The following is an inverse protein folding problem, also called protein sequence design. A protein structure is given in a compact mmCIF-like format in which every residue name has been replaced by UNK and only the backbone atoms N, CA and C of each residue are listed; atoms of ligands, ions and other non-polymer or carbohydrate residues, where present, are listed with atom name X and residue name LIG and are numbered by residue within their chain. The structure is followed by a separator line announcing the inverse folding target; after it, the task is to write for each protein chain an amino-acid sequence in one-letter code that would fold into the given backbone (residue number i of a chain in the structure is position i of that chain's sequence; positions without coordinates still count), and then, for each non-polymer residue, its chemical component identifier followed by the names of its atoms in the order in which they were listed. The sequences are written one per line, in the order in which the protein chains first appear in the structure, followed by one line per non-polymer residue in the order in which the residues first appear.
data_IF_302859158070
#
_entry.id   IF_302859158070
#
_cell.length_a   1.000
_cell.length_b   1.000
_cell.length_c   1.000
_cell.angle_alpha   90.00
_cell.angle_beta   90.00
_cell.angle_gamma   90.00
#
_symmetry.space_group_name_H-M   'P 1'
#
loop_
_entity.id
_entity.type
_entity.pdbx_description
1 polymer ?
#
# COMPACT_ATOMS: atom_id res chain seq x y z
N UNK A 1 7.04 -19.72 4.58
CA UNK A 1 5.95 -19.27 3.76
C UNK A 1 5.74 -17.42 4.18
N UNK A 2 5.43 -16.82 3.09
CA UNK A 2 4.95 -15.50 2.82
C UNK A 2 3.28 -15.23 3.22
N UNK A 3 3.36 -14.55 4.26
CA UNK A 3 1.69 -14.16 3.62
C UNK A 3 1.51 -12.11 3.86
N UNK A 4 0.73 -12.28 2.96
CA UNK A 4 -0.21 -10.78 2.33
C UNK A 4 -1.41 -10.89 2.95
N UNK A 5 -1.88 -9.82 3.47
CA UNK A 5 -3.01 -9.62 3.41
C UNK A 5 -3.62 -7.68 3.08
N UNK A 6 -4.45 -8.44 2.42
CA UNK A 6 -5.12 -6.54 1.89
C UNK A 6 -6.61 -6.44 2.52
N UNK A 7 -6.36 -5.63 3.59
CA UNK A 7 -7.53 -5.27 4.49
C UNK A 7 -8.84 -4.00 3.76
N UNK A 8 -9.79 -4.81 4.23
CA UNK A 8 -10.87 -4.01 4.01
C UNK A 8 -11.61 -2.39 4.28
N UNK A 9 -10.15 -1.78 4.94
CA UNK A 9 -10.35 -0.25 5.32
C UNK A 9 -11.29 0.60 4.55
N UNK A 10 -11.94 -0.25 3.63
CA UNK A 10 -12.85 0.97 2.67
C UNK A 10 -12.25 1.74 2.07
N UNK A 11 -12.19 3.45 2.43
CA UNK A 11 -11.22 4.49 1.71
C UNK A 11 -10.01 3.61 1.54
N UNK A 12 -8.97 4.06 0.82
CA UNK A 12 -7.88 4.27 0.90
C UNK A 12 -6.89 2.33 1.08
N UNK A 13 -6.00 2.43 1.65
CA UNK A 13 -4.74 1.66 1.55
C UNK A 13 -4.93 0.90 3.12
N UNK A 14 -4.65 -0.73 3.24
CA UNK A 14 -3.98 -1.14 3.91
C UNK A 14 -3.23 -2.45 3.65
N UNK A 15 -2.14 -2.59 3.92
CA UNK A 15 -1.43 -4.07 3.26
C UNK A 15 -0.64 -4.34 4.63
N UNK A 16 -0.92 -5.76 5.23
CA UNK A 16 0.23 -6.55 6.30
C UNK A 16 1.03 -7.40 5.57
N UNK A 17 2.39 -7.31 5.66
CA UNK A 17 2.69 -9.00 4.80
C UNK A 17 3.64 -9.34 6.51
N UNK A 18 3.97 -10.71 6.25
CA UNK A 18 4.56 -11.48 7.71
C UNK A 18 5.51 -11.88 6.28
N UNK A 19 6.66 -11.49 6.84
CA UNK A 19 7.96 -12.26 6.36
C UNK A 19 8.03 -13.55 7.02
N UNK A 20 8.83 -14.76 6.12
CA UNK A 20 9.16 -15.86 6.68
C UNK A 20 10.76 -15.45 7.67
N UNK A 21 10.93 -14.30 7.73
CA UNK A 21 12.10 -13.75 8.21
C UNK A 21 11.94 -13.45 9.90
N UNK A 22 10.61 -13.29 9.76
CA UNK A 22 9.96 -12.23 11.05
C UNK A 22 9.80 -11.07 10.95
N UNK A 23 10.00 -10.42 9.87
CA UNK A 23 9.66 -9.24 9.46
C UNK A 23 8.31 -8.80 9.58
N UNK A 24 7.77 -8.02 10.21
CA UNK A 24 5.87 -7.27 10.05
C UNK A 24 6.20 -6.33 9.31
N UNK A 25 5.39 -6.57 8.33
CA UNK A 25 5.73 -5.02 7.55
C UNK A 25 4.45 -4.04 7.33
N UNK A 26 3.64 -3.23 7.53
CA UNK A 26 2.23 -2.47 7.20
C UNK A 26 2.71 -1.71 6.46
N UNK A 27 1.64 -1.56 5.52
CA UNK A 27 1.62 -0.09 4.11
C UNK A 27 0.59 0.32 4.27
N UNK A 28 0.41 1.78 4.51
CA UNK A 28 -0.58 2.55 5.09
C UNK A 28 -1.50 2.20 5.76
N UNK A 29 -2.51 2.58 6.48
CA UNK A 29 -2.83 2.43 8.00
C UNK A 29 -4.79 2.44 7.49
N UNK A 30 -5.11 3.05 6.82
CA UNK A 30 -6.41 3.96 6.77
C UNK A 30 -7.32 3.35 7.73
N UNK A 31 -7.84 3.78 8.60
CA UNK A 31 -9.17 3.65 9.50
C UNK A 31 -9.84 4.79 9.43
N UNK A 32 -9.87 5.77 8.47
CA UNK A 32 -11.04 6.62 8.49
C UNK A 32 -12.49 6.88 8.93
N UNK A 33 -13.09 5.83 8.62
CA UNK A 33 -14.40 5.20 9.28
C UNK A 33 -15.42 6.46 8.47
N UNK A 34 -14.67 6.76 7.40
CA UNK A 34 -16.34 7.97 6.52
C UNK A 34 -17.07 7.54 6.20
N UNK A 35 -17.38 5.96 6.52
CA UNK A 35 -18.41 5.44 5.17
C UNK A 35 -19.06 5.01 6.83
N UNK A 36 -20.51 4.83 6.24
CA UNK A 36 -21.79 3.61 7.29
C UNK A 36 -21.70 2.30 6.70
N UNK A 37 -20.37 2.03 6.54
CA UNK A 37 -20.24 0.38 6.26
C UNK A 37 -19.74 -0.46 7.44
N UNK A 38 -20.50 -1.43 7.54
CA UNK A 38 -20.55 -2.15 9.01
C UNK A 38 -19.31 -2.75 9.02
N UNK A 39 -18.87 -3.12 7.84
CA UNK A 39 -17.67 -4.49 8.07
C UNK A 39 -16.67 -4.39 7.63
N UNK A 40 -16.10 -2.87 8.24
CA UNK A 40 -14.61 -2.25 7.50
C UNK A 40 -14.15 -3.25 8.71
N UNK A 41 -12.30 -3.32 8.05
CA UNK A 41 -11.52 -3.78 8.96
C UNK A 41 -10.72 -2.76 9.71
N UNK A 42 -10.80 -2.48 11.16
CA UNK A 42 -10.08 -1.70 11.82
C UNK A 42 -8.54 -2.16 11.67
N UNK A 43 -7.17 -1.84 11.15
CA UNK A 43 -6.06 -2.06 11.11
C UNK A 43 -5.78 -2.50 12.22
N UNK A 44 -5.74 -1.92 13.16
CA UNK A 44 -5.42 -2.31 14.52
C UNK A 44 -5.95 -3.34 15.20
N UNK A 45 -7.23 -3.33 14.76
CA UNK A 45 -7.80 -4.79 15.54
C UNK A 45 -7.15 -5.96 14.51
N UNK A 46 -7.07 -5.89 13.68
CA UNK A 46 -6.56 -7.03 12.83
C UNK A 46 -5.11 -7.21 13.89
N UNK A 47 -4.18 -5.90 13.39
CA UNK A 47 -2.75 -6.52 14.32
C UNK A 47 -2.67 -6.98 15.56
N UNK A 48 -3.54 -6.88 16.09
CA UNK A 48 -4.16 -7.65 17.98
C UNK A 48 -4.82 -8.76 17.79
N UNK A 49 -5.38 -8.84 16.63
CA UNK A 49 -6.07 -10.23 16.40
C UNK A 49 -5.20 -11.46 16.05
N UNK A 50 -4.11 -11.15 15.03
CA UNK A 50 -3.43 -11.88 14.47
C UNK A 50 -2.10 -11.72 14.59
N UNK A 51 -1.54 -10.53 14.88
CA UNK A 51 0.10 -10.42 15.54
C UNK A 51 -0.07 -9.98 17.33
N UNK A 52 -0.81 -10.36 18.05
CA UNK A 52 -0.58 -9.68 19.64
C UNK A 52 0.66 -9.14 20.06
N UNK A 53 1.69 -10.37 19.79
CA UNK A 53 3.14 -9.83 20.42
C UNK A 53 4.25 -9.76 19.84
N UNK A 54 3.73 -9.12 18.21
CA UNK A 54 4.90 -8.93 16.76
C UNK A 54 5.33 -7.74 16.98
N UNK A 55 6.53 -6.73 16.88
CA UNK A 55 6.71 -5.38 16.43
C UNK A 55 6.26 -5.38 15.06
N UNK A 56 5.88 -4.18 14.84
CA UNK A 56 5.70 -3.97 13.49
C UNK A 56 7.50 -3.70 12.68
N UNK A 57 8.18 -4.37 12.24
CA UNK A 57 9.29 -4.03 12.13
C UNK A 57 9.25 -2.88 11.08
N UNK A 58 8.47 -2.84 9.96
CA UNK A 58 8.52 -1.44 9.36
C UNK A 58 7.13 -1.15 8.98
N UNK A 59 6.58 0.13 8.96
CA UNK A 59 5.19 1.17 8.73
C UNK A 59 6.16 1.44 7.51
N UNK A 60 5.30 1.27 6.47
CA UNK A 60 5.03 2.50 5.29
C UNK A 60 4.10 2.88 4.95
N UNK A 61 4.74 4.91 4.81
CA UNK A 61 3.34 5.37 4.05
C UNK A 61 3.99 5.36 2.82
N UNK A 62 2.46 5.18 2.10
CA UNK A 62 3.18 5.59 0.55
C UNK A 62 3.12 6.93 0.08
N UNK A 63 2.10 7.56 0.54
CA UNK A 63 2.24 9.16 0.09
C UNK A 63 1.76 9.88 1.65
N UNK A 64 1.93 11.54 1.87
CA UNK A 64 1.14 11.69 2.71
C UNK A 64 -0.53 12.06 2.87
N UNK A 65 -1.03 11.52 1.96
CA UNK A 65 -2.84 11.91 2.26
C UNK A 65 -3.12 11.14 2.89
N UNK A 66 -4.00 11.32 4.12
CA UNK A 66 -4.97 11.65 5.33
C UNK A 66 -5.53 9.80 5.11
N UNK A 67 -5.73 9.52 3.80
CA UNK A 67 -6.65 8.24 3.89
C UNK A 67 -5.52 7.10 3.19
N UNK A 68 -4.26 7.14 3.89
CA UNK A 68 -3.48 6.48 4.08
C UNK A 68 -2.48 6.37 5.10
N UNK A 69 -2.76 7.43 6.27
CA UNK A 69 -2.18 7.25 7.10
C UNK A 69 -3.00 7.73 8.12
N UNK A 70 -4.36 7.65 8.16
CA UNK A 70 -5.34 7.34 9.34
C UNK A 70 -5.43 6.36 10.29
N UNK A 71 -5.62 6.35 11.42
CA UNK A 71 -5.41 5.23 12.56
C UNK A 71 -3.70 4.93 13.11
N UNK A 72 -2.88 5.88 12.42
CA UNK A 72 -0.89 5.68 12.92
C UNK A 72 -1.27 6.21 14.45
N UNK A 73 -1.84 6.84 15.05
CA UNK A 73 -2.35 6.88 16.01
C UNK A 73 -2.18 6.25 17.22
N UNK A 74 -3.52 5.50 16.86
CA UNK A 74 -3.75 4.57 17.58
C UNK A 74 -2.71 3.59 17.52
N UNK A 75 -2.65 3.05 16.37
CA UNK A 75 -1.15 1.90 16.10
C UNK A 75 -0.18 2.59 16.78
N UNK A 76 0.29 3.28 16.68
CA UNK A 76 1.61 4.16 17.52
C UNK A 76 1.49 3.76 19.19
N UNK A 77 0.07 4.03 19.64
CA UNK A 77 0.19 3.44 20.90
C UNK A 77 0.37 2.02 21.18
N UNK A 78 0.11 0.89 20.67
CA UNK A 78 -0.08 0.08 20.69
C UNK A 78 0.76 -1.16 20.41
N UNK A 79 1.63 -0.63 18.76
CA UNK A 79 2.37 -1.24 18.13
C UNK A 79 4.02 -0.51 18.89
N UNK A 80 5.36 -1.38 19.53
CA UNK A 80 6.32 -1.10 18.71
C UNK A 80 6.36 -0.50 17.40
N UNK A 81 6.87 0.38 16.87
CA UNK A 81 7.74 0.20 14.80
C UNK A 81 9.15 0.47 15.30
N UNK A 82 10.09 -0.32 14.37
CA UNK A 82 11.08 0.08 14.56
C UNK A 82 11.51 1.16 13.64
N UNK A 83 11.56 0.59 11.87
CA UNK A 83 11.12 2.28 11.54
C UNK A 83 10.15 2.42 10.77
N UNK A 84 10.23 3.41 10.28
CA UNK A 84 9.16 3.77 9.35
C UNK A 84 9.54 4.58 8.01
N UNK A 85 9.09 4.22 7.03
CA UNK A 85 9.31 4.48 5.69
C UNK A 85 8.64 5.43 5.09
N UNK A 86 8.62 6.25 4.80
CA UNK A 86 8.43 7.63 3.68
C UNK A 86 8.85 8.48 3.17
N UNK A 87 8.47 9.81 1.70
CA UNK A 87 8.97 10.33 1.20
C UNK A 87 9.26 11.48 1.50
N UNK A 88 10.55 12.15 1.25
CA UNK A 88 10.80 13.52 1.24
C UNK A 88 9.45 14.35 0.43
N UNK A 89 8.34 14.21 1.35
CA UNK A 89 7.55 15.30 0.84
C UNK A 89 7.45 16.64 1.71
N UNK A 90 7.10 17.67 1.13
CA UNK A 90 6.48 19.05 1.70
C UNK A 90 5.57 19.07 2.31
N UNK A 91 3.88 17.83 2.07
CA UNK A 91 2.44 18.42 2.28
C UNK A 91 2.60 19.12 4.00
N UNK A 92 1.85 20.13 4.16
CA UNK A 92 1.45 20.78 5.37
C UNK A 92 0.05 20.78 5.43
N UNK A 93 -0.61 20.64 5.98
CA UNK A 93 -2.23 20.84 6.99
C UNK A 93 -2.30 21.65 7.39
N UNK A 94 -3.19 22.89 7.58
CA UNK A 94 -3.29 24.21 8.63
C UNK A 94 -4.36 23.38 9.55
N UNK A 95 -4.16 23.65 10.53
CA UNK A 95 -5.18 23.69 11.87
C UNK A 95 -6.72 23.52 11.21
N UNK A 96 -7.28 24.56 10.45
CA UNK A 96 -8.03 24.84 9.78
C UNK A 96 -8.87 23.28 9.00
N UNK A 97 -7.77 23.33 8.00
CA UNK A 97 -7.85 22.35 7.16
C UNK A 97 -8.20 20.41 7.74
N UNK A 98 -7.39 20.83 9.38
CA UNK A 98 -7.30 19.27 10.03
C UNK A 98 -8.65 19.32 10.68
N UNK A 99 -9.63 20.61 10.72
CA UNK A 99 -10.55 20.63 12.09
C UNK A 99 -12.00 20.36 11.29
N UNK A 100 -11.33 21.01 9.54
CA UNK A 100 -12.47 20.46 8.30
C UNK A 100 -12.39 19.13 7.70
N UNK A 101 -11.62 18.69 7.93
CA UNK A 101 -11.45 17.09 7.99
C UNK A 101 -12.00 16.23 8.49
N UNK A 102 -12.55 15.16 7.73
CA UNK A 102 -13.37 13.69 8.54
C UNK A 102 -11.56 13.07 9.14
N UNK A 103 -10.96 13.14 9.18
CA UNK A 103 -9.65 12.51 9.23
C UNK A 103 -9.54 13.00 10.94
N UNK A 104 -8.59 12.09 12.14
CA UNK A 104 -8.35 12.44 12.98
C UNK A 104 -7.21 13.67 13.19
N UNK A 105 -6.78 14.99 14.20
CA UNK A 105 -5.53 15.92 13.93
C UNK A 105 -4.39 14.81 14.41
N UNK A 106 -4.68 14.19 15.32
CA UNK A 106 -3.33 13.15 16.09
C UNK A 106 -3.14 12.11 15.49
N UNK A 107 -3.87 11.49 14.46
CA UNK A 107 -3.21 11.26 13.18
C UNK A 107 -1.99 11.71 12.33
N UNK A 108 -2.20 13.31 11.68
CA UNK A 108 -1.78 13.52 11.20
C UNK A 108 0.04 14.42 12.45
N UNK A 109 -0.43 14.81 13.28
CA UNK A 109 0.35 15.09 14.53
C UNK A 109 1.08 13.97 14.74
N UNK A 110 1.45 12.31 14.90
CA UNK A 110 1.95 11.56 15.09
C UNK A 110 2.64 11.33 13.89
N UNK A 111 2.18 11.34 12.18
CA UNK A 111 3.18 11.14 11.49
C UNK A 111 4.07 12.47 11.07
N UNK A 112 4.01 13.12 11.54
CA UNK A 112 4.91 14.76 11.57
C UNK A 112 6.04 14.25 12.80
N UNK A 113 5.66 13.63 13.74
CA UNK A 113 6.60 13.25 14.79
C UNK A 113 7.51 12.40 14.54
N UNK A 114 6.83 11.47 13.85
CA UNK A 114 7.63 9.80 12.70
C UNK A 114 8.59 10.44 12.22
N UNK A 115 7.89 11.20 11.25
CA UNK A 115 9.41 12.24 10.03
C UNK A 115 10.39 12.79 10.95
N UNK A 116 10.75 13.46 12.29
CA UNK A 116 11.27 13.87 12.44
C UNK A 116 12.07 12.69 13.85
N UNK A 117 11.65 11.32 13.55
CA UNK A 117 12.29 10.76 14.66
C UNK A 117 13.42 10.09 13.90
N UNK A 118 14.69 9.99 14.70
CA UNK A 118 15.52 8.99 14.10
C UNK A 118 16.11 7.90 15.29
N UNK A 119 14.86 7.39 15.63
CA UNK A 119 15.21 6.03 16.72
C UNK A 119 14.02 4.85 16.78
N UNK A 120 13.14 5.00 17.34
CA UNK A 120 12.04 3.85 17.33
C UNK A 120 10.53 4.83 17.24
N UNK A 121 9.78 4.80 15.87
CA UNK A 121 10.50 4.62 14.84
C UNK A 121 11.31 5.24 14.36
N UNK A 122 12.43 4.89 13.11
CA UNK A 122 13.48 5.62 12.67
C UNK A 122 13.03 5.87 11.34
N UNK A 123 12.73 7.03 11.16
CA UNK A 123 12.39 7.27 9.46
C UNK A 123 13.46 7.37 8.07
N UNK A 124 13.01 6.92 7.17
CA UNK A 124 13.77 6.67 6.07
C UNK A 124 13.44 7.58 4.91
N UNK A 125 13.37 8.46 4.36
CA UNK A 125 12.75 8.90 3.30
C UNK A 125 13.86 8.53 2.35
N UNK A 126 13.53 7.27 1.81
CA UNK A 126 13.53 6.52 0.36
C UNK A 126 12.84 6.83 -0.79
N UNK A 127 13.49 6.43 -2.15
CA UNK A 127 12.82 6.42 -3.52
C UNK A 127 13.81 5.49 -4.40
N UNK A 128 12.75 5.22 -5.66
CA UNK A 128 13.93 4.67 -6.21
C UNK A 128 15.38 4.21 -6.51
N UNK A 129 15.94 3.43 -6.56
CA UNK A 129 17.62 3.01 -6.05
C UNK A 129 17.65 2.86 -5.42
N UNK A 130 17.45 3.58 -3.81
CA UNK A 130 17.61 3.33 -2.56
C UNK A 130 17.56 1.81 -2.31
N UNK A 131 18.77 0.80 -2.07
CA UNK A 131 18.84 -0.24 -1.38
C UNK A 131 19.59 -0.52 0.10
N UNK A 132 19.39 -0.90 0.77
CA UNK A 132 19.79 -0.98 2.27
C UNK A 132 19.62 -2.57 2.61
N UNK A 133 20.44 -3.01 3.92
CA UNK A 133 20.15 -4.84 4.30
C UNK A 133 18.80 -5.50 4.39
N UNK A 134 18.14 -4.86 5.12
CA UNK A 134 16.73 -5.44 5.31
C UNK A 134 15.95 -5.37 4.32
N UNK A 135 15.71 -4.64 4.02
CA UNK A 135 14.62 -4.57 2.73
C UNK A 135 15.50 -5.44 1.63
N UNK A 136 16.60 -5.51 1.37
CA UNK A 136 17.54 -6.22 0.20
C UNK A 136 17.09 -7.95 1.01
N UNK A 137 16.91 -8.02 2.41
CA UNK A 137 16.55 -9.20 2.82
C UNK A 137 14.96 -9.88 2.47
N UNK A 138 14.42 -8.94 2.46
CA UNK A 138 12.66 -8.96 2.11
C UNK A 138 12.55 -8.86 0.78
N UNK A 139 13.65 -8.84 0.17
CA UNK A 139 13.35 -8.86 -1.26
C UNK A 139 12.64 -7.43 -1.84
N UNK A 140 12.41 -6.63 -1.12
CA UNK A 140 11.65 -5.35 -1.60
C UNK A 140 12.11 -4.53 -2.64
N UNK A 141 12.12 -3.78 -4.04
CA UNK A 141 12.50 -2.80 -4.54
C UNK A 141 11.38 -1.82 -4.62
N UNK A 142 11.91 -0.33 -4.33
CA UNK A 142 11.23 0.69 -5.28
C UNK A 142 11.57 1.05 -6.15
N UNK A 143 9.98 0.90 -7.12
CA UNK A 143 10.48 1.67 -8.37
C UNK A 143 9.80 3.09 -8.24
N UNK A 144 8.94 3.36 -7.67
CA UNK A 144 8.66 5.10 -7.55
C UNK A 144 8.22 5.01 -5.89
N UNK A 145 8.64 6.69 -5.79
CA UNK A 145 8.67 7.84 -6.75
C UNK A 145 10.26 7.65 -6.90
N UNK A 146 10.45 8.42 -8.02
CA UNK A 146 11.86 9.23 -8.18
C UNK A 146 12.25 10.14 -7.43
N UNK A 147 13.66 10.72 -7.63
CA UNK A 147 14.13 11.89 -6.85
C UNK A 147 13.43 13.27 -8.15
N UNK A 148 12.82 12.63 -9.11
CA UNK A 148 11.96 13.94 -9.78
C UNK A 148 10.60 13.73 -9.60
N UNK A 149 9.89 12.46 -9.18
CA UNK A 149 8.75 12.76 -9.05
C UNK A 149 8.10 13.50 -7.55
N UNK A 150 9.62 13.58 -6.68
CA UNK A 150 9.60 13.41 -5.67
C UNK A 150 9.34 15.30 -5.74
N UNK A 151 10.13 15.71 -6.50
CA UNK A 151 10.28 17.47 -6.56
C UNK A 151 9.41 17.89 -7.19
N UNK A 152 8.49 16.95 -8.39
CA UNK A 152 7.64 17.77 -9.20
C UNK A 152 6.40 17.76 -7.88
N UNK A 153 6.11 16.38 -7.17
CA UNK A 153 5.04 16.57 -6.71
C UNK A 153 4.75 17.43 -5.08
N UNK A 154 6.01 17.81 -5.18
CA UNK A 154 6.56 18.89 -3.76
C UNK A 154 5.86 20.52 -4.39
N UNK A 155 6.52 20.38 -5.93
CA UNK A 155 6.42 21.65 -6.80
C UNK A 155 4.88 21.76 -7.07
N UNK A 156 4.15 21.04 -7.28
CA UNK A 156 2.53 21.21 -7.58
C UNK A 156 1.63 20.96 -6.76
N UNK A 157 2.51 20.25 -5.48
CA UNK A 157 1.18 19.38 -4.34
C UNK A 157 0.66 18.57 -4.73
N UNK A 158 0.36 17.94 -6.08
CA UNK A 158 0.10 16.78 -6.15
C UNK A 158 1.23 15.39 -5.83
N UNK A 159 0.92 14.46 -4.88
CA UNK A 159 1.42 14.12 -3.77
C UNK A 159 1.43 12.69 -4.07
N UNK A 160 0.28 12.32 -5.18
CA UNK A 160 0.55 10.98 -5.35
C UNK A 160 1.15 10.29 -6.83
N UNK A 161 2.11 11.67 -6.76
CA UNK A 161 3.60 11.14 -7.70
C UNK A 161 4.29 10.86 -6.53
N UNK A 162 4.47 10.93 -5.49
CA UNK A 162 5.65 10.76 -4.21
C UNK A 162 4.48 9.20 -3.76
N UNK A 163 3.33 8.58 -4.37
CA UNK A 163 3.30 7.12 -3.83
C UNK A 163 4.25 6.10 -4.17
N UNK A 164 4.70 5.35 -3.25
CA UNK A 164 5.53 4.21 -3.34
C UNK A 164 5.23 2.83 -4.42
N UNK A 165 5.34 3.08 -5.57
CA UNK A 165 5.50 1.76 -6.51
C UNK A 165 6.54 0.26 -5.54
N UNK A 166 6.17 -0.19 -5.16
CA UNK A 166 6.88 -1.41 -4.74
C UNK A 166 6.99 -2.97 -5.24
N UNK A 167 8.03 -3.36 -5.75
CA UNK A 167 7.79 -5.01 -5.86
C UNK A 167 8.73 -5.77 -4.87
N UNK A 168 7.75 -6.23 -4.46
CA UNK A 168 8.44 -7.63 -3.68
C UNK A 168 8.17 -8.65 -4.88
N UNK A 169 9.75 -9.66 -4.35
CA UNK A 169 9.80 -10.92 -5.27
C UNK A 169 10.27 -12.16 -3.85
N UNK A 170 9.23 -12.99 -3.67
CA UNK A 170 9.57 -13.84 -2.80
C UNK A 170 9.51 -15.60 -3.40
N UNK A 171 10.80 -15.98 -3.91
CA UNK A 171 10.60 -17.31 -4.30
C UNK A 171 10.22 -17.46 -5.82
N UNK A 172 10.55 -16.42 -6.58
CA UNK A 172 9.61 -15.66 -7.93
C UNK A 172 8.43 -15.58 -8.16
N UNK A 173 7.47 -16.06 -6.98
CA UNK A 173 6.37 -15.18 -7.10
C UNK A 173 6.66 -13.36 -6.26
N UNK A 174 6.03 -12.50 -7.63
CA UNK A 174 6.01 -11.15 -7.77
C UNK A 174 5.26 -10.45 -7.35
N UNK A 175 4.97 -9.64 -6.63
CA UNK A 175 4.26 -8.78 -6.07
C UNK A 175 4.12 -7.39 -6.01
N UNK A 176 3.10 -6.47 -7.03
CA UNK A 176 3.65 -5.05 -7.37
C UNK A 176 2.29 -4.49 -6.53
N UNK A 177 2.94 -3.53 -5.83
CA UNK A 177 2.02 -2.71 -4.79
C UNK A 177 1.79 -1.42 -5.47
N UNK A 178 0.87 -0.82 -5.67
CA UNK A 178 0.66 0.42 -6.97
C UNK A 178 0.45 1.63 -5.89
N UNK A 179 0.37 1.69 -4.99
CA UNK A 179 0.03 2.97 -3.73
C UNK A 179 -1.19 3.54 -4.80
N UNK A 180 -1.22 4.85 -4.93
CA UNK A 180 -2.03 5.80 -5.70
C UNK A 180 -1.38 6.56 -6.46
N UNK A 181 -0.55 5.96 -7.05
CA UNK A 181 0.48 6.31 -8.46
C UNK A 181 -0.32 6.94 -9.14
N UNK A 182 0.30 8.30 -10.33
CA UNK A 182 -0.50 8.22 -11.19
C UNK A 182 0.42 8.13 -12.74
N UNK A 183 -0.71 8.36 -13.77
CA UNK A 183 0.05 7.56 -15.02
C UNK A 183 1.28 7.68 -15.40
N UNK A 184 1.71 8.91 -14.78
CA UNK A 184 3.15 9.45 -15.60
C UNK A 184 4.01 9.22 -14.64
N UNK A 185 3.83 8.56 -13.23
CA UNK A 185 4.87 7.92 -12.76
C UNK A 185 4.97 6.02 -13.25
N UNK A 186 3.49 5.56 -13.66
CA UNK A 186 3.81 4.40 -14.33
C UNK A 186 4.28 4.34 -15.96
N UNK A 187 4.45 5.87 -16.27
CA UNK A 187 5.08 5.97 -17.92
C UNK A 187 6.94 5.94 -17.69
N UNK A 188 6.87 6.67 -16.54
CA UNK A 188 8.19 6.89 -16.24
C UNK A 188 8.48 5.29 -15.38
N UNK A 189 8.44 4.49 -14.99
CA UNK A 189 8.73 3.40 -14.08
C UNK A 189 9.03 2.48 -15.88
N UNK A 190 7.72 2.43 -16.48
CA UNK A 190 8.37 1.87 -17.98
C UNK A 190 8.99 2.20 -18.75
N UNK A 191 9.44 3.25 -18.84
CA UNK A 191 10.81 4.31 -19.96
C UNK A 191 11.91 4.07 -19.20
N UNK A 192 11.73 4.24 -17.93
CA UNK A 192 13.46 4.28 -17.22
C UNK A 192 13.64 2.34 -16.39
N UNK A 193 12.47 1.67 -17.28
CA UNK A 193 13.22 0.25 -16.14
C UNK A 193 12.92 -0.82 -16.85
N UNK A 194 11.75 -0.65 -18.10
CA UNK A 194 11.39 -1.50 -18.81
C UNK A 194 10.29 -2.46 -18.71
N UNK A 195 9.43 -3.04 -19.18
CA UNK A 195 8.68 -4.17 -19.26
C UNK A 195 8.75 -5.15 -17.95
N UNK A 196 10.11 -5.78 -18.47
CA UNK A 196 10.55 -6.59 -17.44
C UNK A 196 10.75 -6.12 -15.71
N UNK A 197 10.87 -5.01 -15.38
CA UNK A 197 10.18 -4.60 -14.16
C UNK A 197 9.20 -5.02 -13.67
N UNK A 198 8.26 -4.31 -14.06
CA UNK A 198 6.96 -4.76 -14.03
C UNK A 198 5.81 -6.08 -13.69
N UNK A 199 6.57 -6.72 -14.55
CA UNK A 199 6.20 -8.00 -14.21
C UNK A 199 5.53 -8.78 -13.19
N UNK A 200 4.13 -9.07 -12.81
CA UNK A 200 4.11 -9.52 -11.34
C UNK A 200 3.04 -10.29 -11.88
N UNK A 201 2.86 -11.69 -10.44
CA UNK A 201 1.44 -12.38 -9.80
C UNK A 201 0.58 -11.77 -9.28
N UNK A 202 1.09 -10.75 -8.24
CA UNK A 202 0.06 -9.81 -7.65
C UNK A 202 0.08 -8.43 -8.23
N UNK A 203 -0.91 -7.96 -8.19
CA UNK A 203 -0.79 -6.30 -8.53
C UNK A 203 -2.13 -5.68 -7.68
N UNK A 204 -1.75 -5.05 -6.79
CA UNK A 204 -2.61 -3.89 -6.11
C UNK A 204 -2.88 -2.79 -7.08
N UNK A 205 -3.62 -2.88 -7.69
CA UNK A 205 -4.18 -1.63 -8.17
C UNK A 205 -4.36 0.00 -7.80
N UNK A 206 -3.32 0.85 -8.40
CA UNK A 206 -3.20 1.92 -7.60
C UNK A 206 -4.80 3.02 -7.79
N UNK A 207 -4.71 4.08 -6.42
CA UNK A 207 -5.65 4.72 -6.55
C UNK A 207 -7.17 4.49 -6.23
N UNK A 208 -7.03 2.86 -5.47
CA UNK A 208 -8.41 2.44 -5.35
C UNK A 208 -8.85 1.83 -6.65
N UNK A 209 -8.10 1.17 -7.76
CA UNK A 209 -8.82 0.35 -9.01
C UNK A 209 -9.41 1.58 -9.52
N UNK A 210 -8.48 2.95 -9.94
CA UNK A 210 -9.34 3.75 -10.55
C UNK A 210 -8.32 3.67 -12.28
N UNK A 211 -9.13 3.93 -13.24
CA UNK A 211 -8.86 2.96 -14.51
C UNK A 211 -7.66 4.65 -14.82
N UNK A 212 -7.78 6.18 -14.40
CA UNK A 212 -6.81 6.58 -14.44
C UNK A 212 -5.97 7.13 -14.25
N UNK A 213 -5.03 6.06 -13.43
CA UNK A 213 -4.27 5.78 -12.25
C UNK A 213 -2.94 4.87 -13.28
N UNK A 214 -3.48 4.34 -14.00
CA UNK A 214 -2.43 3.03 -15.25
C UNK A 214 -2.69 3.01 -16.02
N UNK A 215 -2.14 3.45 -16.97
CA UNK A 215 -2.42 3.30 -18.38
C UNK A 215 -2.80 1.86 -19.14
N UNK A 216 -3.57 1.50 -20.23
CA UNK A 216 -3.38 0.11 -20.35
C UNK A 216 -2.45 -0.76 -21.35
N UNK A 217 -1.17 0.36 -21.66
CA UNK A 217 -0.07 -0.43 -22.40
C UNK A 217 0.91 -0.59 -21.18
N UNK A 218 0.76 0.24 -20.24
CA UNK A 218 1.52 -0.52 -19.06
C UNK A 218 1.25 -1.15 -18.27
N UNK A 219 -0.32 -1.22 -18.04
CA UNK A 219 -0.83 -2.40 -17.29
C UNK A 219 -0.62 -3.97 -17.89
N UNK A 220 -0.63 -3.92 -19.07
CA UNK A 220 -0.44 -4.86 -20.40
C UNK A 220 1.01 -6.14 -20.10
N UNK A 221 2.16 -4.71 -19.90
CA UNK A 221 3.68 -5.66 -19.29
C UNK A 221 3.29 -5.98 -17.58
N UNK A 222 2.36 -5.48 -16.79
CA UNK A 222 2.18 -6.23 -15.71
C UNK A 222 1.85 -7.42 -15.69
N UNK A 223 0.68 -7.89 -16.76
CA UNK A 223 0.37 -8.94 -16.81
C UNK A 223 0.05 -10.20 -15.45
N UNK A 224 -0.39 -9.73 -14.68
CA UNK A 224 -0.81 -9.67 -12.99
C UNK A 224 -1.97 -11.67 -13.75
N UNK A 225 -1.24 -12.30 -12.50
CA UNK A 225 -2.88 -13.61 -12.39
C UNK A 225 -3.58 -12.89 -11.52
N UNK A 226 -3.43 -12.25 -10.21
CA UNK A 226 -4.16 -11.45 -9.41
C UNK A 226 -4.39 -10.21 -9.62
N UNK A 227 -5.24 -9.36 -9.67
CA UNK A 227 -5.74 -8.18 -9.25
C UNK A 227 -6.34 -7.88 -8.64
N UNK A 228 -5.85 -7.12 -7.16
CA UNK A 228 -6.34 -6.77 -6.21
C UNK A 228 -6.60 -4.96 -5.88
N UNK A 229 -8.01 -4.79 -5.91
CA UNK A 229 -8.35 -3.23 -5.49
C UNK A 229 -8.81 -2.89 -4.14
N UNK A 230 -8.28 -2.13 -3.24
CA UNK A 230 -9.11 -1.17 -2.23
C UNK A 230 -9.66 -0.38 -2.56
N UNK A 231 -10.64 -0.79 -2.00
CA UNK A 231 -12.19 0.61 -2.49
C UNK A 231 -12.98 0.16 -1.99
N UNK A 232 -14.15 1.11 -1.45
CA UNK A 232 -15.17 1.58 -0.83
C UNK A 232 -16.66 0.88 -1.89
N UNK A 233 -17.70 0.57 -1.37
CA UNK A 233 -19.10 0.64 -1.92
C UNK A 233 -19.08 1.84 -1.84
N UNK A 234 -20.27 2.31 -3.18
CA UNK A 234 -20.62 2.88 -4.18
C UNK A 234 -19.50 3.90 -4.78
N UNK A 235 -18.37 3.57 -4.63
CA UNK A 235 -16.96 3.89 -5.70
C UNK A 235 -16.93 2.91 -6.77
N UNK A 236 -17.40 3.07 -7.69
CA UNK A 236 -16.97 2.50 -9.09
C UNK A 236 -15.20 2.40 -8.95
N UNK A 237 -14.94 1.36 -8.90
CA UNK A 237 -13.09 0.63 -9.32
C UNK A 237 -13.73 -0.05 -10.93
N UNK A 238 -13.43 0.27 -12.29
CA UNK A 238 -13.62 -0.17 -12.87
C UNK A 238 -13.09 -1.37 -13.56
N UNK A 239 -13.79 -2.16 -13.06
CA UNK A 239 -13.74 -3.95 -13.16
C UNK A 239 -13.28 -4.23 -14.51
N UNK A 240 -14.28 -3.71 -15.35
CA UNK A 240 -13.94 -4.54 -17.07
C UNK A 240 -12.52 -4.09 -17.10
N UNK A 241 -12.03 -2.99 -16.81
CA UNK A 241 -10.88 -2.66 -17.28
C UNK A 241 -9.76 -3.29 -16.45
N UNK A 242 -9.44 -3.96 -15.17
CA UNK A 242 -9.05 -4.65 -14.54
C UNK A 242 -8.99 -6.21 -15.05
N UNK A 243 -10.49 -6.57 -15.51
CA UNK A 243 -10.90 -8.02 -15.45
C UNK A 243 -10.29 -8.51 -17.21
N UNK A 244 -10.28 -7.38 -18.16
CA UNK A 244 -9.37 -7.35 -19.87
C UNK A 244 -7.96 -8.19 -19.04
N UNK A 245 -7.07 -7.61 -18.16
CA UNK A 245 -5.83 -7.76 -18.41
C UNK A 245 -5.22 -8.61 -16.80
N UNK A 246 -6.28 -9.10 -16.27
CA UNK A 246 -5.61 -10.09 -15.17
C UNK A 246 -5.93 -11.25 -15.62
N UNK A 247 -4.78 -12.36 -15.80
CA UNK A 247 -4.81 -13.61 -16.18
C UNK A 247 -5.63 -14.82 -15.66
N UNK A 248 -6.67 -14.12 -14.41
CA UNK A 248 -7.19 -14.89 -13.26
C UNK A 248 -8.43 -14.37 -12.53
N UNK A 249 -8.23 -13.46 -11.68
CA UNK A 249 -9.28 -12.82 -11.05
C UNK A 249 -8.98 -11.07 -10.39
N UNK A 250 -10.10 -10.67 -10.69
CA UNK A 250 -10.26 -9.25 -10.08
C UNK A 250 -10.62 -10.28 -8.67
N UNK A 251 -9.69 -9.05 -7.33
CA UNK A 251 -10.69 -9.25 -5.97
C UNK A 251 -10.71 -7.87 -5.24
N UNK A 252 -11.75 -7.55 -5.34
CA UNK A 252 -12.14 -6.18 -4.60
C UNK A 252 -12.60 -6.34 -2.86
N UNK A 253 -12.18 -5.58 -1.88
CA UNK A 253 -12.24 -5.50 -0.54
C UNK A 253 -13.58 -5.21 -0.73
N UNK A 254 -14.26 -4.33 -1.20
CA UNK A 254 -15.84 -4.37 -1.42
C UNK A 254 -16.73 -5.44 -1.27
N UNK A 255 -16.61 -6.33 -2.26
CA UNK A 255 -16.93 -7.54 -2.57
C UNK A 255 -16.32 -8.90 -1.72
N UNK A 256 -15.24 -9.11 -0.91
CA UNK A 256 -14.08 -10.44 -0.69
C UNK A 256 -14.10 -9.59 0.92
N UNK A 257 -14.56 -8.64 1.12
CA UNK A 257 -13.33 -8.53 2.90
C UNK A 257 -12.01 -8.35 2.52
N UNK A 258 -11.36 -8.35 3.68
CA UNK A 258 -10.09 -9.03 3.71
C UNK A 258 -9.71 -9.76 2.55
N UNK A 259 -8.94 -9.68 2.00
CA UNK A 259 -8.45 -10.88 0.82
C UNK A 259 -6.50 -11.17 0.98
N UNK A 260 -6.95 -12.32 1.54
CA UNK A 260 -4.98 -13.03 1.98
C UNK A 260 -4.91 -14.05 0.97
N UNK A 261 -2.90 -13.96 0.77
CA UNK A 261 -2.74 -14.56 -0.25
C UNK A 261 -1.29 -15.62 0.72
N UNK A 262 -1.74 -16.85 0.50
CA UNK A 262 -0.22 -17.29 1.46
C UNK A 262 0.63 -18.15 0.41
N UNK A 263 2.18 -17.59 0.10
CA UNK A 263 2.74 -18.03 -0.66
C UNK A 263 3.88 -18.62 -0.23
N UNK A 264 3.96 -20.24 -0.43
CA UNK A 264 4.61 -21.20 -0.06
C UNK A 264 6.19 -21.08 -0.02
N UNK A 265 7.05 -21.98 0.44
CA UNK A 265 8.87 -21.98 0.75
C UNK A 265 9.13 -22.03 -1.15
N UNK A 266 8.21 -22.46 -1.86
CA UNK A 266 8.63 -22.85 -3.65
C UNK A 266 7.76 -21.77 -3.99
N UNK A 267 7.57 -20.36 -3.79
CA UNK A 267 7.18 -19.26 -4.65
C UNK A 267 5.28 -19.72 -4.99
N UNK A 268 4.92 -20.64 -4.89
CA UNK A 268 3.84 -21.01 -4.88
C UNK A 268 2.46 -20.22 -4.61
N UNK A 269 1.59 -19.44 -5.12
CA UNK A 269 0.57 -19.21 -4.25
C UNK A 269 -0.59 -20.64 -3.76
N UNK A 270 -0.85 -20.84 -2.44
CA UNK A 270 -1.32 -21.85 -2.23
C UNK A 270 -2.76 -21.91 -1.80
N UNK A 271 -2.97 -20.56 -0.89
CA UNK A 271 -4.25 -20.27 -0.60
C UNK A 271 -4.36 -18.59 -0.92
N UNK A 272 -5.51 -18.83 -1.50
CA UNK A 272 -6.70 -17.13 -1.07
C UNK A 272 -7.67 -17.39 -0.58
N UNK A 273 -7.87 -16.64 0.54
CA UNK A 273 -9.01 -16.82 1.08
C UNK A 273 -9.62 -15.17 1.04
N UNK A 274 -10.84 -15.23 1.70
CA UNK A 274 -11.49 -14.34 2.03
C UNK A 274 -12.38 -13.67 2.72
N UNK A 275 -12.93 -12.86 3.23
CA UNK A 275 -13.82 -13.16 4.71
C UNK A 275 -15.48 -13.21 4.24
N UNK A 276 -15.46 -12.08 2.94
CA UNK A 276 -16.78 -12.40 2.77
C UNK A 276 -17.11 -13.26 0.97
N UNK A 277 -17.44 -14.34 1.27
CA UNK A 277 -17.83 -14.40 -0.10
C UNK A 277 -18.76 -13.91 -0.44
N UNK A 278 -17.90 -13.18 -2.17
CA UNK A 278 -19.16 -12.71 -3.05
C UNK A 278 -20.06 -13.44 -3.16
N UNK A 279 -21.47 -13.62 -2.63
CA UNK A 279 -22.90 -14.06 -2.55
C UNK A 279 -23.27 -13.33 -4.26
N UNK A 280 -23.09 -14.19 -5.05
CA UNK A 280 -23.59 -13.90 -6.39
C UNK A 280 -22.96 -12.67 -7.28
#
# INVERSE_FOLDING_TARGET
MLKIHFINVGKGNCTVIDFPNGHLTVIDTDNSRITDENDLTDPLDFLKANYPTREIFRLIITHPDMDHLSGIEELAKEFQIYNFWDTNNNKRLTQKELDESPYEAGDWNTYQIFRKSSNSPKCLFLHRNDSGEYWNTDNIRILSPSSTLIKKGNETGEYNHLSYVLMINYKGCKILLGGDTTIEAWDEIYKELGADALKANIFLAPHHGSKYNVNRDVFKYINPDYVVASVICKVDYDYNYYSELANQKVLSTKYYGNINFDISDKGLIENIYVEKNAGK
#
